data_IF_817497918157
#
_entry.id   IF_817497918157
#
_cell.length_a   1.000
_cell.length_b   1.000
_cell.length_c   1.000
_cell.angle_alpha   90.00
_cell.angle_beta   90.00
_cell.angle_gamma   90.00
#
_symmetry.space_group_name_H-M   'P 1'
#
loop_
_entity.id
_entity.type
_entity.pdbx_description
1 polymer ?
#
# COMPACT_ATOMS: atom_id res chain seq x y z
N UNK A 1 14.47 16.35 -55.69
CA UNK A 1 14.25 16.58 -54.14
C UNK A 1 15.43 17.98 -53.89
N UNK A 2 14.59 19.05 -53.86
CA UNK A 2 15.19 20.15 -53.48
C UNK A 2 16.12 20.63 -52.38
N UNK A 3 16.92 21.27 -51.97
CA UNK A 3 18.00 21.58 -51.11
C UNK A 3 16.98 21.65 -49.90
N UNK A 4 16.44 23.08 -50.14
CA UNK A 4 15.10 23.51 -49.45
C UNK A 4 14.12 22.21 -48.80
N UNK A 5 13.39 21.78 -49.01
CA UNK A 5 12.45 20.34 -49.04
C UNK A 5 13.70 19.10 -47.85
N UNK A 6 14.87 19.33 -48.16
CA UNK A 6 15.81 18.41 -47.20
C UNK A 6 15.99 19.21 -45.96
N UNK A 7 16.20 20.38 -45.74
CA UNK A 7 16.58 21.38 -44.70
C UNK A 7 15.47 21.65 -43.70
N UNK A 8 13.75 21.43 -44.46
CA UNK A 8 12.42 21.83 -43.90
C UNK A 8 12.20 20.28 -43.13
N UNK A 9 12.62 19.00 -43.70
CA UNK A 9 12.37 18.05 -43.25
C UNK A 9 13.20 17.35 -41.87
N UNK A 10 14.42 17.51 -42.05
CA UNK A 10 15.76 17.98 -40.79
C UNK A 10 15.05 18.84 -39.87
N UNK A 11 14.12 19.72 -39.79
CA UNK A 11 14.17 20.25 -38.94
C UNK A 11 13.11 20.30 -37.97
N UNK A 12 11.62 19.91 -38.84
CA UNK A 12 10.38 19.18 -38.50
C UNK A 12 11.01 17.41 -37.86
N UNK A 13 12.00 16.54 -37.87
CA UNK A 13 12.28 15.90 -37.53
C UNK A 13 13.04 15.91 -36.56
N UNK A 14 13.86 16.95 -35.92
CA UNK A 14 14.70 17.06 -34.83
C UNK A 14 13.38 17.90 -34.00
N UNK A 15 12.27 18.43 -34.35
CA UNK A 15 11.34 18.87 -33.58
C UNK A 15 10.35 17.94 -32.93
N UNK A 16 10.39 16.41 -33.70
CA UNK A 16 9.29 15.61 -33.49
C UNK A 16 10.28 14.78 -32.46
N UNK A 17 11.43 14.72 -32.72
CA UNK A 17 12.29 13.75 -31.62
C UNK A 17 12.26 14.54 -30.30
N UNK A 18 12.59 16.24 -30.20
CA UNK A 18 12.53 16.60 -29.18
C UNK A 18 11.43 17.12 -28.13
N UNK A 19 10.05 16.75 -29.03
CA UNK A 19 8.73 16.50 -28.69
C UNK A 19 7.85 15.19 -28.14
N UNK A 20 8.76 14.57 -28.90
CA UNK A 20 8.73 12.52 -28.39
C UNK A 20 9.59 12.72 -27.39
N UNK A 21 10.43 13.04 -27.39
CA UNK A 21 11.25 12.67 -26.04
C UNK A 21 10.56 13.40 -24.48
N UNK A 22 10.22 14.38 -24.85
CA UNK A 22 9.25 15.26 -23.96
C UNK A 22 8.42 14.75 -23.49
N UNK A 23 7.23 14.42 -24.17
CA UNK A 23 6.36 13.75 -23.73
C UNK A 23 6.68 12.32 -23.20
N UNK A 24 7.31 11.20 -23.74
CA UNK A 24 7.54 9.99 -23.58
C UNK A 24 8.02 10.29 -22.13
N UNK A 25 8.88 11.40 -21.69
CA UNK A 25 9.32 11.91 -20.20
C UNK A 25 8.00 12.01 -18.82
N UNK A 26 7.32 12.76 -19.71
CA UNK A 26 6.30 13.51 -18.91
C UNK A 26 4.94 12.25 -18.62
N UNK A 27 4.70 11.20 -19.77
CA UNK A 27 3.84 10.76 -19.96
C UNK A 27 4.48 9.15 -19.72
N UNK A 28 5.13 9.08 -18.59
CA UNK A 28 5.84 7.46 -18.10
C UNK A 28 5.28 7.73 -16.97
N UNK A 29 3.79 7.54 -16.85
CA UNK A 29 2.98 6.86 -15.52
C UNK A 29 3.16 6.72 -14.72
N UNK A 30 4.46 7.57 -13.83
CA UNK A 30 4.66 7.52 -12.39
C UNK A 30 4.02 8.45 -11.40
N UNK A 31 3.33 9.56 -11.94
CA UNK A 31 2.83 10.61 -11.33
C UNK A 31 0.99 10.76 -11.58
N UNK A 32 0.51 10.01 -10.11
CA UNK A 32 -1.35 9.91 -9.82
C UNK A 32 -1.73 11.41 -9.92
N UNK A 33 -2.98 11.17 -11.01
CA UNK A 33 -3.19 12.97 -11.49
C UNK A 33 -3.58 13.53 -10.00
N UNK A 34 -2.77 14.12 -9.65
CA UNK A 34 -3.18 15.03 -8.66
C UNK A 34 -1.72 15.51 -7.75
N UNK A 35 -0.93 16.58 -8.77
CA UNK A 35 -0.05 17.42 -8.98
C UNK A 35 1.07 17.31 -7.83
N UNK A 36 1.51 15.91 -7.52
CA UNK A 36 2.48 16.06 -6.68
C UNK A 36 3.53 14.77 -6.75
N UNK A 37 4.42 15.54 -7.20
CA UNK A 37 5.36 13.98 -8.02
C UNK A 37 5.67 13.28 -6.81
N UNK A 38 6.16 12.03 -6.97
CA UNK A 38 6.46 10.79 -6.55
C UNK A 38 7.18 11.15 -5.03
N UNK A 39 6.58 10.89 -4.03
CA UNK A 39 7.16 10.35 -2.86
C UNK A 39 6.71 9.23 -2.75
N UNK A 40 8.28 8.71 -2.91
CA UNK A 40 8.70 7.36 -2.57
C UNK A 40 8.05 7.48 -0.64
N UNK A 41 7.77 6.08 -0.14
CA UNK A 41 7.46 5.72 1.02
C UNK A 41 6.41 6.65 1.99
N UNK A 42 4.68 6.22 1.57
CA UNK A 42 4.29 5.53 2.25
C UNK A 42 4.46 4.36 2.94
N UNK A 43 4.78 3.98 3.97
CA UNK A 43 5.17 3.09 4.45
C UNK A 43 4.07 1.65 3.52
N UNK A 44 4.66 0.84 2.34
CA UNK A 44 3.98 0.04 1.90
C UNK A 44 4.17 -1.06 3.00
N UNK A 45 3.26 -1.79 3.89
CA UNK A 45 3.32 -2.77 4.83
C UNK A 45 3.05 -3.45 3.79
N UNK A 46 4.50 -4.56 3.72
CA UNK A 46 4.71 -5.96 2.38
C UNK A 46 3.47 -6.63 2.63
N UNK A 47 2.68 -7.56 1.43
CA UNK A 47 1.48 -8.43 2.03
C UNK A 47 2.44 -9.62 2.68
N UNK A 48 2.48 -9.64 4.16
CA UNK A 48 2.89 -10.56 4.52
C UNK A 48 2.22 -12.04 4.45
N UNK A 49 2.36 -12.92 3.95
CA UNK A 49 2.20 -14.01 3.92
C UNK A 49 2.10 -14.88 5.18
N UNK A 50 1.07 -15.08 6.23
CA UNK A 50 1.20 -15.88 6.97
C UNK A 50 1.04 -17.37 6.53
N UNK A 51 2.51 -17.88 7.51
CA UNK A 51 2.55 -18.98 6.75
C UNK A 51 1.91 -20.30 7.77
N UNK A 52 1.82 -19.84 8.77
CA UNK A 52 0.53 -20.81 9.42
C UNK A 52 -0.81 -20.26 9.98
N UNK A 53 -1.49 -21.14 9.07
CA UNK A 53 -2.85 -21.03 9.07
C UNK A 53 -3.68 -22.15 10.06
N UNK A 54 -3.14 -22.72 10.94
CA UNK A 54 -3.43 -23.61 11.61
C UNK A 54 -3.76 -22.71 13.03
N UNK A 55 -5.10 -22.46 13.64
CA UNK A 55 -5.55 -22.33 14.67
C UNK A 55 -4.97 -22.68 16.20
N UNK A 56 -4.42 -24.01 15.81
CA UNK A 56 -4.21 -24.22 17.08
C UNK A 56 -3.24 -24.12 17.50
N UNK A 57 -2.12 -23.51 16.69
CA UNK A 57 -0.83 -23.14 17.40
C UNK A 57 -0.92 -21.72 17.72
N UNK A 58 -1.73 -20.84 17.40
CA UNK A 58 -1.87 -19.57 18.72
C UNK A 58 -2.71 -20.08 19.67
N UNK A 59 -2.09 -19.71 20.67
CA UNK A 59 -2.83 -19.75 22.12
C UNK A 59 -3.20 -18.29 22.54
N UNK A 60 -3.02 -17.20 21.85
CA UNK A 60 -3.75 -16.02 22.31
C UNK A 60 -5.01 -15.20 21.41
N UNK A 61 -5.91 -15.03 21.41
CA UNK A 61 -6.74 -14.46 20.74
C UNK A 61 -7.03 -12.92 21.27
N UNK A 62 -7.45 -11.88 20.49
CA UNK A 62 -7.02 -10.63 20.64
C UNK A 62 -8.23 -9.93 19.49
N UNK A 63 -9.45 -9.56 20.22
CA UNK A 63 -10.56 -8.86 19.13
C UNK A 63 -10.20 -7.33 19.47
N UNK A 64 -10.20 -6.29 18.46
CA UNK A 64 -9.94 -4.88 18.41
C UNK A 64 -11.03 -4.64 17.00
N UNK A 65 -11.83 -3.64 17.84
CA UNK A 65 -12.59 -2.87 16.72
C UNK A 65 -11.97 -1.85 16.08
N UNK A 66 -12.31 -1.30 14.66
CA UNK A 66 -10.73 -0.77 14.03
C UNK A 66 -11.64 -0.04 13.40
N UNK A 67 -11.36 1.55 13.21
CA UNK A 67 -12.21 2.59 12.58
C UNK A 67 -11.35 2.79 11.40
N UNK A 68 -12.25 3.85 10.93
CA UNK A 68 -11.06 4.29 9.42
C UNK A 68 -11.68 3.71 8.23
N UNK A 69 -11.99 2.00 8.64
CA UNK A 69 -12.22 1.47 7.40
C UNK A 69 -13.14 1.56 6.60
N UNK A 70 -13.21 2.17 5.49
CA UNK A 70 -14.49 2.32 4.29
C UNK A 70 -14.52 1.19 2.99
N UNK A 71 -13.26 0.56 2.91
CA UNK A 71 -13.55 -0.14 1.75
C UNK A 71 -12.38 -1.20 1.73
N UNK A 72 -12.50 -2.64 0.99
CA UNK A 72 -11.81 -3.80 1.11
C UNK A 72 -10.06 -3.61 0.83
N UNK A 73 -9.90 -2.83 0.73
CA UNK A 73 -8.40 -2.25 0.49
C UNK A 73 -7.74 -1.78 1.69
N UNK A 74 -8.67 -1.08 2.51
CA UNK A 74 -8.49 -0.50 3.96
C UNK A 74 -8.40 -1.46 4.61
N UNK A 75 -9.08 -2.70 4.22
CA UNK A 75 -8.74 -3.98 5.45
C UNK A 75 -7.76 -4.51 5.29
N UNK A 76 -7.58 -4.94 3.56
CA UNK A 76 -5.99 -5.85 3.61
C UNK A 76 -4.99 -4.93 4.24
N UNK A 77 -4.86 -3.42 3.93
CA UNK A 77 -3.83 -2.69 4.84
C UNK A 77 -3.84 -2.76 5.78
N UNK A 78 -4.93 -2.65 7.03
CA UNK A 78 -4.89 -2.88 8.19
C UNK A 78 -3.93 -4.33 8.53
N UNK A 79 -5.23 -5.52 8.16
CA UNK A 79 -4.62 -6.78 7.96
C UNK A 79 -3.11 -6.87 8.18
N UNK A 80 -2.31 -6.37 7.05
CA UNK A 80 -1.28 -6.48 6.57
C UNK A 80 -0.18 -5.49 7.96
N UNK A 81 -0.90 -4.45 7.93
CA UNK A 81 -0.09 -3.52 9.10
C UNK A 81 0.07 -4.29 10.51
N UNK A 82 -0.82 -4.83 11.05
CA UNK A 82 -0.78 -5.85 12.25
C UNK A 82 -0.26 -7.47 12.13
N UNK A 83 -0.07 -8.11 10.99
CA UNK A 83 0.20 -8.86 10.63
C UNK A 83 2.28 -8.54 10.57
N UNK A 84 2.41 -7.66 10.28
CA UNK A 84 3.74 -6.79 10.27
C UNK A 84 4.65 -7.05 12.19
N UNK A 85 3.62 -6.93 12.76
CA UNK A 85 4.18 -6.28 14.11
C UNK A 85 5.20 -7.44 14.35
N UNK A 86 4.76 -8.58 14.11
CA UNK A 86 5.77 -10.02 14.72
C UNK A 86 5.62 -10.66 13.45
N UNK A 87 6.56 -10.78 12.65
CA UNK A 87 6.60 -11.31 11.27
C UNK A 87 6.86 -13.03 11.43
N UNK A 88 5.03 -13.24 11.23
CA UNK A 88 4.82 -14.77 11.09
C UNK A 88 4.54 -15.61 12.62
N UNK A 89 4.56 -14.71 13.47
CA UNK A 89 4.04 -15.72 14.87
C UNK A 89 2.46 -14.38 14.63
N UNK A 90 1.91 -13.81 14.28
CA UNK A 90 0.77 -12.76 14.49
C UNK A 90 -0.17 -13.08 12.61
N UNK A 91 -1.74 -13.75 13.07
CA UNK A 91 -2.54 -13.69 12.14
C UNK A 91 -3.86 -12.74 12.19
N UNK A 92 -3.62 -12.35 11.48
CA UNK A 92 -4.75 -10.84 11.54
C UNK A 92 -6.13 -11.03 10.73
N UNK A 93 -7.19 -11.43 11.43
CA UNK A 93 -8.14 -11.26 10.40
C UNK A 93 -9.02 -10.22 10.43
N UNK A 94 -9.77 -9.39 9.40
CA UNK A 94 -10.49 -8.70 9.57
C UNK A 94 -11.26 -8.40 8.99
N UNK A 95 -12.51 -8.17 9.80
CA UNK A 95 -13.88 -8.24 8.97
C UNK A 95 -14.82 -6.44 8.75
N UNK A 96 -14.94 -6.32 7.81
CA UNK A 96 -15.34 -4.91 7.29
C UNK A 96 -16.71 -4.73 7.77
N UNK A 97 -17.17 -5.35 8.00
CA UNK A 97 -19.04 -5.05 8.27
C UNK A 97 -19.17 -5.30 9.81
N UNK A 98 -18.53 -6.05 10.45
CA UNK A 98 -18.51 -6.04 11.97
C UNK A 98 -17.02 -4.99 12.13
N UNK A 99 -16.42 -4.51 11.24
CA UNK A 99 -15.38 -3.53 11.84
C UNK A 99 -14.42 -4.26 13.16
N UNK A 100 -14.53 -5.19 12.75
CA UNK A 100 -13.59 -5.88 13.94
C UNK A 100 -12.93 -6.65 13.39
N UNK A 101 -11.15 -6.58 14.02
CA UNK A 101 -10.48 -7.30 13.69
C UNK A 101 -9.90 -8.58 14.92
N UNK A 102 -9.85 -9.69 14.34
CA UNK A 102 -9.70 -11.34 15.37
C UNK A 102 -8.14 -11.22 14.75
N UNK A 103 -7.00 -11.60 15.83
CA UNK A 103 -5.78 -11.51 15.81
C UNK A 103 -5.31 -12.21 16.54
N UNK A 104 -4.92 -13.31 15.69
CA UNK A 104 -3.79 -14.69 16.73
C UNK A 104 -2.82 -14.56 16.57
N UNK A 105 -1.72 -14.74 17.62
CA UNK A 105 -0.95 -14.67 17.97
C UNK A 105 0.26 -16.06 18.69
N UNK A 106 1.14 -16.86 18.52
CA UNK A 106 1.72 -16.93 19.25
C UNK A 106 2.64 -17.45 20.58
N UNK A 107 2.89 -15.85 20.08
CA UNK A 107 3.58 -15.47 21.47
C UNK A 107 2.45 -14.15 22.25
N UNK A 108 2.85 -14.08 23.56
CA UNK A 108 2.28 -13.04 24.61
C UNK A 108 2.43 -11.80 23.71
N UNK A 109 1.00 -11.35 22.88
CA UNK A 109 1.23 -10.16 22.24
C UNK A 109 1.05 -9.42 23.01
N UNK A 110 1.25 -8.03 23.01
CA UNK A 110 0.90 -6.42 23.97
C UNK A 110 -0.03 -5.96 22.72
N UNK A 111 -1.07 -5.51 23.57
CA UNK A 111 -2.15 -5.11 22.87
C UNK A 111 -1.79 -3.44 22.15
N UNK A 112 -0.96 -2.93 23.09
CA UNK A 112 -0.18 -1.42 22.91
C UNK A 112 0.63 -1.55 21.62
N UNK A 113 1.43 -2.69 21.21
CA UNK A 113 1.76 -2.90 19.91
C UNK A 113 1.48 -3.20 18.92
N UNK A 114 0.09 -3.85 19.12
CA UNK A 114 -0.54 -3.84 17.60
C UNK A 114 -1.54 -2.20 17.85
N UNK A 115 -2.18 -1.81 18.52
CA UNK A 115 -2.93 -0.44 18.72
C UNK A 115 -1.40 0.40 17.54
N UNK A 116 -0.27 0.52 18.18
CA UNK A 116 0.30 0.98 17.29
C UNK A 116 0.59 1.10 16.08
N UNK A 117 1.04 -0.25 15.38
CA UNK A 117 0.69 -1.03 14.37
C UNK A 117 -0.75 -0.44 13.54
N UNK A 118 -1.43 -0.29 13.95
CA UNK A 118 -2.65 0.16 13.28
C UNK A 118 -2.48 2.17 13.26
N UNK A 119 -2.43 2.41 14.34
CA UNK A 119 -1.92 3.89 14.31
C UNK A 119 -1.02 4.54 12.79
N UNK A 120 0.31 3.36 12.88
CA UNK A 120 0.96 3.43 12.17
C UNK A 120 0.93 3.30 10.38
N UNK A 121 -0.47 2.27 10.37
CA UNK A 121 -0.73 2.47 9.11
C UNK A 121 -2.52 3.44 8.82
N UNK A 122 -2.50 4.53 9.70
CA UNK A 122 -3.73 5.54 9.66
C UNK A 122 -4.80 5.17 9.90
N UNK A 123 -5.03 4.48 11.22
CA UNK A 123 -6.57 3.71 11.64
C UNK A 123 -6.49 3.57 13.14
N UNK A 124 -7.36 3.48 13.82
CA UNK A 124 -7.58 3.98 15.06
C UNK A 124 -8.50 2.75 15.72
N UNK A 125 -8.13 2.24 16.55
CA UNK A 125 -8.87 1.38 17.76
C UNK A 125 -9.94 2.18 18.29
N UNK A 126 -11.34 1.65 18.04
CA UNK A 126 -12.56 1.82 19.03
C UNK A 126 -12.77 1.33 20.32
N UNK A 127 -12.44 1.81 21.08
CA UNK A 127 -12.27 1.04 22.74
C UNK A 127 -14.39 2.14 22.80
N UNK A 128 -15.32 1.28 22.41
CA UNK A 128 -16.64 1.44 22.70
C UNK A 128 -17.27 0.75 22.86
#
# INVERSE_FOLDING_TARGET
>A
MNIQTLVLLVVIAVGMLFALRRTYRVFSLKDDCCGGGAKDSSKKFKAQRVSDTNEANYKHALDLKIGGMTCEKCVENVQNAINSVDAGNVWARVDLGSKTAHILSKNALDQASVEEAVEAAGYFVSRR
#
